data_IF_049752377210
#
_entry.id   IF_049752377210
#
_cell.length_a   1.000
_cell.length_b   1.000
_cell.length_c   1.000
_cell.angle_alpha   90.00
_cell.angle_beta   90.00
_cell.angle_gamma   90.00
#
_symmetry.space_group_name_H-M   'P 1'
#
loop_
_entity.id
_entity.type
_entity.pdbx_description
1 polymer ?
#
# COMPACT_ATOMS: atom_id res chain seq x y z
N UNK A 1 -6.49 -19.12 -5.38
CA UNK A 1 -6.03 -18.37 -3.98
C UNK A 1 -4.95 -18.34 -3.41
N UNK A 2 -3.76 -19.23 -2.95
CA UNK A 2 -2.73 -19.48 -2.93
C UNK A 2 -1.58 -18.58 -3.95
N UNK A 3 -1.85 -18.88 -5.12
CA UNK A 3 -1.03 -18.40 -6.47
C UNK A 3 -1.10 -17.16 -6.32
N UNK A 4 -2.71 -16.54 -6.30
CA UNK A 4 -2.67 -14.88 -6.09
C UNK A 4 -2.33 -14.24 -5.04
N UNK A 5 -2.70 -14.91 -3.79
CA UNK A 5 -2.22 -14.31 -2.82
C UNK A 5 -0.22 -14.08 -2.68
N UNK A 6 0.07 -14.76 -3.29
CA UNK A 6 1.55 -15.36 -2.94
C UNK A 6 2.54 -13.58 -4.34
N UNK A 7 1.30 -13.76 -5.30
CA UNK A 7 1.51 -12.46 -6.12
C UNK A 7 1.51 -11.03 -5.89
N UNK A 8 0.40 -11.16 -4.82
CA UNK A 8 -0.11 -10.09 -4.35
C UNK A 8 0.99 -9.59 -3.29
N UNK A 9 1.45 -10.69 -2.31
CA UNK A 9 2.67 -10.42 -1.45
C UNK A 9 3.89 -10.17 -1.82
N UNK A 10 4.21 -10.02 -3.16
CA UNK A 10 5.42 -9.98 -3.67
C UNK A 10 5.16 -8.66 -4.15
N UNK A 11 4.13 -8.37 -4.80
CA UNK A 11 4.20 -7.01 -5.13
C UNK A 11 4.13 -5.64 -3.75
N UNK A 12 3.35 -6.60 -2.74
CA UNK A 12 3.74 -5.83 -1.54
C UNK A 12 5.26 -5.56 -0.95
N UNK A 13 5.82 -6.66 -1.23
CA UNK A 13 7.62 -6.58 -0.80
C UNK A 13 7.98 -5.30 -1.64
N UNK A 14 7.77 -5.69 -3.03
CA UNK A 14 8.31 -4.73 -3.75
C UNK A 14 7.72 -3.05 -3.55
N UNK A 15 6.60 -3.21 -3.40
CA UNK A 15 6.12 -2.22 -2.94
C UNK A 15 7.02 -1.76 -1.82
N UNK A 16 7.68 -2.05 -0.65
CA UNK A 16 7.39 -1.49 0.63
C UNK A 16 9.00 -1.05 0.28
N UNK A 17 9.43 -1.58 -0.85
CA UNK A 17 11.50 -1.92 -1.37
C UNK A 17 11.13 0.22 -1.73
N UNK A 18 10.00 -0.11 -3.03
CA UNK A 18 9.79 1.23 -3.85
C UNK A 18 9.91 2.37 -2.41
N UNK A 19 8.61 2.53 -1.82
CA UNK A 19 8.68 3.58 -0.54
C UNK A 19 9.46 3.80 -0.17
N UNK A 20 10.22 2.83 0.39
CA UNK A 20 11.62 3.19 1.42
C UNK A 20 12.54 4.17 0.45
N UNK A 21 13.15 3.48 -0.60
CA UNK A 21 14.04 4.04 -1.75
C UNK A 21 13.52 5.38 -1.92
N UNK A 22 12.11 5.69 -2.59
CA UNK A 22 11.65 6.98 -2.81
C UNK A 22 11.94 8.13 -1.40
N UNK A 23 11.23 7.29 -0.14
CA UNK A 23 11.58 8.07 0.67
C UNK A 23 12.67 8.72 1.25
N UNK A 24 13.46 7.38 1.06
CA UNK A 24 15.43 7.95 1.42
C UNK A 24 15.81 9.23 0.48
N UNK A 25 15.47 9.20 -1.04
CA UNK A 25 15.69 9.78 -2.06
C UNK A 25 15.20 11.26 -1.54
N UNK A 26 14.00 11.16 -1.58
CA UNK A 26 13.18 12.94 -1.41
C UNK A 26 13.44 13.43 -0.10
N UNK A 27 14.11 12.44 0.95
CA UNK A 27 14.19 12.89 2.23
C UNK A 27 15.54 13.43 1.82
N UNK A 28 16.42 13.16 1.20
CA UNK A 28 17.97 13.43 1.65
C UNK A 28 18.22 14.83 0.30
N UNK A 29 17.64 14.84 -0.79
CA UNK A 29 17.84 15.63 -1.60
C UNK A 29 16.78 16.77 -1.85
N UNK A 30 15.56 16.80 -1.05
CA UNK A 30 14.57 17.90 -1.18
C UNK A 30 14.14 18.65 -0.34
N UNK A 31 15.29 18.79 0.61
CA UNK A 31 15.26 19.26 1.69
C UNK A 31 13.18 19.60 2.78
N UNK A 32 12.55 18.78 2.12
CA UNK A 32 11.39 18.59 2.49
C UNK A 32 11.26 17.98 3.73
N UNK A 33 9.73 18.18 4.58
CA UNK A 33 10.05 17.55 5.92
C UNK A 33 9.22 16.11 5.71
N UNK A 34 9.54 15.48 7.00
CA UNK A 34 9.45 14.05 6.75
C UNK A 34 7.73 13.90 6.40
N UNK A 35 7.14 14.57 6.97
CA UNK A 35 5.69 14.17 6.26
C UNK A 35 5.36 14.35 4.79
N UNK A 36 5.98 15.26 4.05
CA UNK A 36 6.27 15.21 3.03
C UNK A 36 6.38 14.05 2.10
N UNK A 37 7.96 14.33 2.78
CA UNK A 37 8.58 12.74 2.35
C UNK A 37 7.81 11.40 2.11
N UNK A 38 7.08 11.20 2.94
CA UNK A 38 6.23 10.33 3.47
C UNK A 38 5.67 9.80 2.46
N UNK A 39 4.73 11.14 2.21
CA UNK A 39 3.37 11.25 1.32
C UNK A 39 3.79 10.70 -0.13
N UNK A 40 4.62 11.33 -0.35
CA UNK A 40 5.12 11.23 -1.99
C UNK A 40 5.48 9.99 -1.77
N UNK A 41 6.44 9.68 -1.18
CA UNK A 41 6.91 8.03 -1.19
C UNK A 41 5.65 7.14 -1.22
N UNK A 42 4.79 7.60 -0.49
CA UNK A 42 3.36 6.63 -0.28
C UNK A 42 2.67 6.91 -1.73
N UNK A 43 2.48 7.84 -2.31
CA UNK A 43 2.00 7.79 -3.42
C UNK A 43 2.85 7.65 -4.78
N UNK A 44 3.84 7.23 -4.81
CA UNK A 44 4.56 6.72 -5.81
C UNK A 44 4.50 5.13 -5.64
N UNK A 45 4.98 4.93 -4.74
CA UNK A 45 4.49 3.31 -3.93
C UNK A 45 3.04 2.74 -4.29
N UNK A 46 2.09 3.07 -3.99
CA UNK A 46 0.76 2.70 -3.93
C UNK A 46 0.41 3.18 -5.84
N UNK A 47 1.02 3.68 -6.24
CA UNK A 47 0.76 3.44 -7.72
C UNK A 47 1.25 2.66 -8.17
N UNK A 48 2.55 2.12 -8.39
CA UNK A 48 3.13 1.12 -9.23
C UNK A 48 2.35 -0.26 -8.44
N UNK A 49 1.74 -0.54 -6.70
CA UNK A 49 1.25 -1.23 -6.39
C UNK A 49 -0.34 -1.73 -7.14
N UNK A 50 -0.68 -0.56 -7.82
CA UNK A 50 -2.25 -0.72 -8.34
C UNK A 50 -1.91 -1.33 -9.47
N UNK A 51 -0.79 -0.71 -10.48
CA UNK A 51 -0.97 -1.40 -11.42
C UNK A 51 0.01 -2.47 -11.84
N UNK A 52 0.64 -2.96 -10.86
CA UNK A 52 1.24 -4.05 -10.33
C UNK A 52 -0.16 -5.11 -10.29
N UNK A 53 -1.00 -5.27 -9.21
CA UNK A 53 -1.82 -5.57 -8.77
C UNK A 53 -2.74 -5.94 -10.06
N UNK A 54 -3.38 -4.66 -10.64
CA UNK A 54 -4.23 -5.27 -11.61
C UNK A 54 -3.42 -6.13 -12.97
N UNK A 55 -2.11 -5.76 -13.45
CA UNK A 55 -1.79 -6.81 -14.52
C UNK A 55 -1.04 -8.32 -14.31
N UNK A 56 -0.43 -8.01 -12.89
CA UNK A 56 -0.06 -9.37 -12.79
C UNK A 56 -0.30 -10.25 -11.84
N UNK A 57 -1.14 -9.40 -10.62
CA UNK A 57 -1.94 -10.04 -9.79
C UNK A 57 -3.73 -10.71 -9.92
N UNK A 58 -4.26 -9.85 -10.86
CA UNK A 58 -5.74 -10.02 -11.29
C UNK A 58 -6.08 -10.17 -12.81
N UNK A 59 -4.93 -9.67 -13.47
CA UNK A 59 -5.44 -9.59 -14.39
C UNK A 59 -6.28 -9.21 -15.13
N UNK A 60 -6.88 -7.71 -14.54
CA UNK A 60 -8.21 -6.87 -14.84
C UNK A 60 -8.27 -5.34 -15.47
N UNK A 61 -8.78 -4.81 -16.29
CA UNK A 61 -8.96 -3.72 -16.63
C UNK A 61 -8.88 -2.43 -15.29
N UNK A 62 -7.57 -1.77 -15.61
CA UNK A 62 -7.26 -0.54 -14.36
C UNK A 62 -8.07 0.44 -15.00
N UNK A 63 -9.34 1.04 -14.21
CA UNK A 63 -9.76 2.17 -13.88
C UNK A 63 -9.72 3.71 -13.01
N UNK A 64 -10.00 4.66 -14.18
CA UNK A 64 -9.10 5.94 -12.76
C UNK A 64 -10.28 5.90 -11.31
N UNK A 65 -10.97 5.23 -11.62
CA UNK A 65 -12.32 4.52 -9.89
C UNK A 65 -11.63 3.67 -9.13
N UNK A 66 -11.58 3.11 -9.69
CA UNK A 66 -10.35 2.02 -8.99
C UNK A 66 -9.66 2.19 -9.15
N UNK A 67 -8.46 2.91 -9.16
CA UNK A 67 -6.88 3.93 -8.83
C UNK A 67 -7.45 4.11 -7.23
N UNK A 68 -8.73 5.56 -7.37
CA UNK A 68 -8.81 6.33 -6.45
C UNK A 68 -9.75 5.56 -5.21
N UNK A 69 -10.22 4.35 -5.50
CA UNK A 69 -10.34 3.60 -4.14
C UNK A 69 -9.48 2.86 -3.76
N UNK A 70 -8.61 2.92 -4.63
CA UNK A 70 -7.28 1.63 -3.99
C UNK A 70 -6.22 2.36 -2.85
N UNK A 71 -6.02 4.25 -3.58
CA UNK A 71 -5.11 4.76 -2.90
C UNK A 71 -6.20 5.47 -2.01
N UNK A 72 -6.97 5.72 -1.48
CA UNK A 72 -8.50 5.99 -0.66
C UNK A 72 -8.61 4.84 0.68
N UNK A 73 -8.46 3.57 0.18
CA UNK A 73 -8.45 2.43 1.15
C UNK A 73 -7.36 2.12 1.73
N UNK A 74 -5.50 2.17 0.73
CA UNK A 74 -4.18 1.88 1.36
C UNK A 74 -3.92 3.17 2.36
N UNK A 75 -4.48 4.47 1.72
CA UNK A 75 -4.07 5.99 2.97
C UNK A 75 -5.22 5.21 3.90
N UNK A 76 -6.03 5.42 4.14
CA UNK A 76 -7.25 5.21 5.18
C UNK A 76 -6.42 4.52 6.04
N UNK A 77 -6.11 3.01 5.74
CA UNK A 77 -5.72 2.00 6.49
C UNK A 77 -4.47 2.66 7.10
N UNK A 78 -3.34 3.46 6.36
CA UNK A 78 -2.44 3.77 7.18
C UNK A 78 -1.99 4.87 7.75
N UNK A 79 -3.32 5.86 7.45
CA UNK A 79 -3.81 6.77 8.54
C UNK A 79 -4.47 5.93 9.90
N UNK A 80 -5.33 5.44 10.07
CA UNK A 80 -5.56 4.48 10.85
C UNK A 80 -4.61 3.80 11.53
N UNK A 81 -4.15 2.88 11.02
CA UNK A 81 -2.97 2.06 12.05
C UNK A 81 -2.00 3.66 12.52
N UNK A 82 -1.34 4.03 12.48
CA UNK A 82 -0.90 5.30 12.87
C UNK A 82 -1.25 6.05 13.71
N UNK A 83 -2.34 6.49 13.21
CA UNK A 83 -3.30 6.73 14.70
C UNK A 83 -3.24 6.19 16.36
N UNK A 84 -3.86 4.94 15.32
CA UNK A 84 -4.09 3.57 16.53
C UNK A 84 -2.46 3.48 17.73
N UNK A 85 -1.10 3.77 16.51
CA UNK A 85 -0.11 3.44 17.05
C UNK A 85 0.38 4.60 17.97
N UNK A 86 -0.28 5.82 17.45
CA UNK A 86 -0.02 6.82 18.75
C UNK A 86 -0.97 6.83 20.03
N UNK A 87 -2.15 6.36 19.98
CA UNK A 87 -3.14 6.24 21.16
C UNK A 87 -2.34 5.25 21.91
N UNK A 88 -1.65 4.28 21.27
CA UNK A 88 -1.47 3.02 22.11
C UNK A 88 0.05 3.14 22.79
N UNK A 89 0.67 4.20 22.60
CA UNK A 89 2.08 4.62 22.51
C UNK A 89 3.38 3.13 21.99
N UNK A 90 2.46 2.18 21.13
CA UNK A 90 3.23 1.25 20.30
C UNK A 90 4.58 1.48 19.95
N UNK A 91 5.39 0.74 20.41
CA UNK A 91 6.74 0.50 19.56
C UNK A 91 6.37 0.48 18.20
N UNK A 92 7.43 1.38 17.47
CA UNK A 92 7.68 1.22 15.40
C UNK A 92 7.72 0.34 15.08
N UNK A 93 8.48 -0.44 15.73
CA UNK A 93 8.67 -1.85 15.08
C UNK A 93 6.92 -2.90 15.01
N UNK A 94 6.41 -3.19 16.21
CA UNK A 94 5.31 -3.56 16.81
C UNK A 94 4.37 -2.89 15.31
N UNK A 95 4.17 -1.97 15.40
CA UNK A 95 3.32 -1.13 14.70
C UNK A 95 3.69 -1.76 13.04
N UNK A 96 4.79 -1.60 12.73
CA UNK A 96 5.63 -1.86 11.04
C UNK A 96 4.45 -3.69 11.26
N UNK A 97 5.62 -4.55 11.58
CA UNK A 97 4.45 -5.59 11.86
C UNK A 97 2.92 -5.74 11.53
N UNK A 98 2.13 -5.38 12.67
CA UNK A 98 0.67 -5.27 12.40
C UNK A 98 0.20 -4.78 11.46
N UNK A 99 0.79 -3.52 10.53
CA UNK A 99 0.42 -2.62 9.91
C UNK A 99 0.50 -3.84 8.70
N UNK A 100 2.02 -4.13 8.51
CA UNK A 100 2.31 -5.04 7.25
C UNK A 100 1.49 -5.99 7.27
N UNK A 101 0.95 -6.71 8.21
CA UNK A 101 0.54 -8.01 8.37
C UNK A 101 -1.55 -7.82 8.10
N UNK A 102 -2.10 -6.79 8.75
CA UNK A 102 -3.48 -6.39 8.21
C UNK A 102 -3.54 -5.64 6.98
N UNK A 103 -2.43 -4.98 6.34
CA UNK A 103 -2.52 -4.21 4.83
C UNK A 103 -2.52 -5.46 4.08
N UNK A 104 -1.56 -6.88 4.34
CA UNK A 104 -1.54 -7.61 3.39
C UNK A 104 -2.89 -8.56 2.74
N UNK A 105 -3.53 -9.11 4.48
CA UNK A 105 -4.53 -9.68 3.69
C UNK A 105 -5.89 -8.72 3.50
N UNK A 106 -6.07 -7.67 4.70
CA UNK A 106 -7.44 -7.37 4.11
C UNK A 106 -7.53 -6.09 3.39
N UNK A 107 -5.95 -5.88 2.42
CA UNK A 107 -5.72 -5.13 0.97
C UNK A 107 -5.90 -6.36 0.13
N UNK A 108 -5.62 -7.67 0.47
CA UNK A 108 -5.33 -8.88 -1.09
C UNK A 108 -7.36 -8.87 -0.65
N UNK A 109 -7.81 -8.97 0.16
CA UNK A 109 -9.27 -9.28 0.37
C UNK A 109 -9.97 -7.97 -0.53
N UNK A 110 -9.29 -6.49 -0.40
CA UNK A 110 -10.35 -5.68 -0.32
C UNK A 110 -10.36 -5.38 -2.02
N UNK A 111 -8.76 -5.35 -2.61
CA UNK A 111 -8.31 -6.04 -3.94
C UNK A 111 -8.91 -7.07 -4.70
N UNK A 112 -9.17 -7.42 -4.32
CA UNK A 112 -9.70 -8.69 -4.93
C UNK A 112 -11.55 -8.67 -4.63
N UNK A 113 -12.24 -8.38 -4.26
CA UNK A 113 -13.68 -8.87 -3.97
C UNK A 113 -14.13 -7.29 -4.53
N UNK A 114 -13.94 -6.28 -4.14
CA UNK A 114 -14.55 -4.68 -4.55
C UNK A 114 -13.49 -4.32 -5.71
N UNK A 115 -12.32 -4.49 -5.64
CA UNK A 115 -11.81 -3.40 -6.40
C UNK A 115 -11.60 -4.04 -8.15
N UNK A 116 -10.92 -5.38 -8.04
CA UNK A 116 -10.50 -6.31 -9.07
C UNK A 116 -12.00 -7.74 -9.26
N UNK A 117 -12.84 -6.98 -8.90
CA UNK A 117 -14.24 -7.79 -8.74
C UNK A 117 -14.46 -8.52 -10.31
N UNK A 118 -14.13 -9.78 -10.52
CA UNK A 118 -14.69 -9.61 -11.92
C UNK A 118 -16.03 -9.99 -11.93
N UNK A 119 -17.08 -9.28 -12.75
CA UNK A 119 -18.45 -9.80 -12.96
C UNK A 119 -18.14 -10.79 -14.11
N UNK A 120 -18.58 -12.19 -12.91
CA UNK A 120 -19.15 -12.89 -14.20
C UNK A 120 -20.61 -12.64 -14.91
#
# INVERSE_FOLDING_TARGET
>A
MFKLFARYASVGVVNTAIHWLAFSVIMHTAGVSQTLSNLSAFCIAVTFSFFANARWTFDSETTSFRYMLYVLFMGSMAAFVGWLADKCELPALFTLVVFSGVSLVCGFFYSKYIIFRELK
#
